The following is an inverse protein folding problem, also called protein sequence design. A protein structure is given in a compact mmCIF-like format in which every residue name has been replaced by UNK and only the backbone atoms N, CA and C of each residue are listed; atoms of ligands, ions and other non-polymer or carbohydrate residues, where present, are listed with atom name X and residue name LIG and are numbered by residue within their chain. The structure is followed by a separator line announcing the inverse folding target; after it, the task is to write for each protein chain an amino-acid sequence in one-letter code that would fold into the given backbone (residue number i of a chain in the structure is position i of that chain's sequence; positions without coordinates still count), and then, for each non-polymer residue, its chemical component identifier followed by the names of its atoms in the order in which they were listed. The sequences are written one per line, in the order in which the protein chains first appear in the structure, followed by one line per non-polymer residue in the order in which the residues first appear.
data_IF_638093002978
#
_entry.id   IF_638093002978
#
_cell.length_a   1.000
_cell.length_b   1.000
_cell.length_c   1.000
_cell.angle_alpha   90.00
_cell.angle_beta   90.00
_cell.angle_gamma   90.00
#
_symmetry.space_group_name_H-M   'P 1'
#
loop_
_entity.id
_entity.type
_entity.pdbx_description
1 polymer ?
#
# COMPACT_ATOMS: atom_id res chain seq x y z
N UNK A 1 27.63 12.30 -1.68
CA UNK A 1 27.58 12.51 -2.73
C UNK A 1 26.26 12.37 -3.27
N UNK A 2 24.85 13.11 -3.46
CA UNK A 2 23.57 12.52 -3.97
C UNK A 2 24.02 11.92 -5.19
N UNK A 3 23.71 9.85 -4.88
CA UNK A 3 23.71 8.67 -6.05
C UNK A 3 22.93 9.31 -6.62
N UNK A 4 23.70 9.23 -8.02
CA UNK A 4 22.88 9.35 -9.34
C UNK A 4 21.87 8.34 -9.55
N UNK A 5 20.54 9.33 -9.91
CA UNK A 5 19.73 8.41 -10.16
C UNK A 5 19.83 7.78 -11.68
N UNK A 6 18.74 6.59 -11.67
CA UNK A 6 19.26 5.73 -13.42
C UNK A 6 18.12 6.62 -14.36
N UNK A 7 18.34 6.36 -14.94
CA UNK A 7 17.61 7.01 -16.19
C UNK A 7 16.53 6.66 -16.83
N UNK A 8 15.08 6.82 -16.61
CA UNK A 8 13.69 6.17 -16.72
C UNK A 8 14.34 5.23 -18.27
N UNK A 9 14.58 5.87 -19.27
CA UNK A 9 14.76 5.12 -20.39
C UNK A 9 15.62 4.08 -20.53
N UNK A 10 16.78 4.31 -19.85
CA UNK A 10 17.64 3.23 -19.63
C UNK A 10 17.24 1.91 -18.40
N UNK A 11 16.36 2.18 -17.21
CA UNK A 11 15.98 0.78 -16.62
C UNK A 11 14.46 1.59 -15.89
N UNK A 12 13.94 1.45 -16.11
CA UNK A 12 12.15 1.90 -15.36
C UNK A 12 12.43 1.97 -14.14
N UNK A 13 12.59 0.76 -13.88
CA UNK A 13 12.27 -0.50 -12.66
C UNK A 13 13.37 0.38 -11.92
N UNK A 14 14.67 0.20 -11.86
CA UNK A 14 15.60 1.17 -11.10
C UNK A 14 15.32 2.24 -10.96
N UNK A 15 15.06 3.17 -11.99
CA UNK A 15 14.80 4.62 -11.60
C UNK A 15 13.82 4.76 -10.81
N UNK A 16 12.34 3.72 -10.90
CA UNK A 16 11.42 4.15 -10.07
C UNK A 16 12.00 3.65 -8.41
N UNK A 17 12.67 2.82 -8.39
CA UNK A 17 13.25 2.56 -6.90
C UNK A 17 14.24 3.46 -6.57
N UNK A 18 15.24 3.90 -7.41
CA UNK A 18 15.71 4.96 -6.84
C UNK A 18 15.15 6.31 -6.78
N UNK A 19 14.32 6.74 -7.17
CA UNK A 19 13.54 8.17 -6.71
C UNK A 19 13.03 7.51 -5.43
N UNK A 20 11.80 6.56 -4.78
CA UNK A 20 11.25 6.09 -3.98
C UNK A 20 12.62 6.23 -2.74
N UNK A 21 13.06 5.28 -2.85
CA UNK A 21 14.50 5.22 -1.61
C UNK A 21 15.17 6.30 -1.52
N UNK A 22 15.92 7.59 -2.63
CA UNK A 22 16.25 8.17 -2.62
C UNK A 22 15.92 9.88 -2.24
N UNK A 23 14.05 9.88 -2.29
CA UNK A 23 13.67 10.58 -2.21
C UNK A 23 12.97 11.07 -0.69
N UNK A 24 13.19 9.73 -0.20
CA UNK A 24 12.71 9.02 1.61
C UNK A 24 11.28 8.97 1.74
N UNK A 25 10.91 8.46 0.63
CA UNK A 25 9.29 8.19 0.21
C UNK A 25 9.31 6.90 1.21
N UNK A 26 9.91 5.39 1.20
CA UNK A 26 9.81 4.86 1.97
C UNK A 26 11.55 3.51 2.06
N UNK A 27 11.07 2.71 2.56
CA UNK A 27 12.62 1.88 2.43
C UNK A 27 12.50 0.66 2.74
N UNK A 28 13.35 -0.73 2.48
CA UNK A 28 12.67 -1.64 2.45
C UNK A 28 12.93 -2.18 4.32
N UNK A 29 11.78 -3.21 4.42
CA UNK A 29 11.43 -4.02 5.37
C UNK A 29 12.37 -5.43 5.61
N UNK A 30 12.56 -6.09 6.51
CA UNK A 30 13.17 -7.42 6.58
C UNK A 30 12.50 -8.27 6.21
N UNK A 31 10.69 -7.89 5.84
CA UNK A 31 9.76 -8.99 5.50
C UNK A 31 9.83 -8.86 4.11
N UNK A 32 9.98 -9.92 3.12
CA UNK A 32 9.81 -9.90 1.35
C UNK A 32 8.27 -9.23 1.36
N UNK A 33 8.02 -8.16 -0.12
CA UNK A 33 6.85 -7.90 0.16
C UNK A 33 6.08 -6.13 0.91
N UNK A 34 7.53 -6.26 1.96
CA UNK A 34 6.64 -5.25 2.56
C UNK A 34 7.76 -4.28 3.00
N UNK A 35 7.14 -3.04 3.35
CA UNK A 35 8.06 -1.46 3.34
C UNK A 35 7.59 -0.73 4.64
N UNK A 36 8.93 0.24 4.84
CA UNK A 36 8.39 0.75 6.16
C UNK A 36 8.25 2.12 5.28
N UNK A 37 7.06 2.70 5.50
CA UNK A 37 6.86 4.32 4.59
C UNK A 37 7.29 5.13 5.59
N UNK A 38 7.54 6.00 4.91
CA UNK A 38 8.96 7.21 5.51
C UNK A 38 7.76 8.01 5.80
N UNK A 39 8.15 9.18 6.90
CA UNK A 39 7.22 10.37 7.10
C UNK A 39 6.85 11.59 6.03
N UNK A 40 7.71 11.05 4.94
CA UNK A 40 7.57 12.30 3.03
C UNK A 40 6.45 10.90 2.52
N UNK A 41 6.76 9.94 2.39
CA UNK A 41 5.68 9.33 1.82
C UNK A 41 4.31 8.40 2.39
N UNK A 42 4.19 8.80 4.07
CA UNK A 42 3.08 8.74 4.72
C UNK A 42 2.22 9.86 4.77
N UNK A 43 3.03 11.34 4.63
CA UNK A 43 2.21 12.52 4.66
C UNK A 43 1.55 12.45 3.13
N UNK A 44 2.20 11.91 1.87
CA UNK A 44 1.06 11.74 0.77
C UNK A 44 0.21 10.90 1.22
N UNK A 45 -0.07 9.76 1.65
CA UNK A 45 -0.64 8.93 1.72
C UNK A 45 -1.89 9.56 2.88
N UNK A 46 -1.61 9.96 3.70
CA UNK A 46 -2.69 10.91 4.40
C UNK A 46 -3.49 11.77 3.57
N UNK A 47 -2.91 12.46 3.21
CA UNK A 47 -3.64 13.59 2.25
C UNK A 47 -4.50 12.75 1.26
N UNK A 48 -4.38 11.79 0.30
CA UNK A 48 -4.95 10.98 -0.20
C UNK A 48 -6.04 10.30 -0.02
N UNK A 49 -5.82 9.95 1.55
CA UNK A 49 -6.86 9.45 2.58
C UNK A 49 -8.14 10.33 2.88
N UNK A 50 -7.69 11.61 3.31
CA UNK A 50 -8.35 12.62 3.50
C UNK A 50 -9.01 12.99 2.34
N UNK A 51 -8.40 13.51 1.22
CA UNK A 51 -9.41 13.72 -0.04
C UNK A 51 -10.61 12.75 -0.41
N UNK A 52 -10.38 11.52 -0.22
CA UNK A 52 -11.00 10.54 -0.54
C UNK A 52 -12.34 10.49 0.76
N UNK A 53 -11.66 10.22 1.92
CA UNK A 53 -12.57 10.19 3.09
C UNK A 53 -13.52 11.33 3.14
N UNK A 54 -13.21 12.35 2.62
CA UNK A 54 -14.41 13.74 2.19
C UNK A 54 -15.51 13.51 1.28
N UNK A 55 -15.11 13.15 0.16
CA UNK A 55 -15.67 12.38 -0.75
C UNK A 55 -16.93 11.39 -0.21
N UNK A 56 -16.48 10.30 0.64
CA UNK A 56 -17.50 9.75 0.85
C UNK A 56 -18.25 9.79 1.61
N UNK A 57 -17.84 11.03 2.82
CA UNK A 57 -18.94 11.41 3.63
C UNK A 57 -19.86 12.77 2.90
N UNK A 58 -19.39 13.18 1.41
CA UNK A 58 -20.33 13.66 0.85
C UNK A 58 -21.48 13.02 0.18
N UNK A 59 -21.03 12.03 0.10
CA UNK A 59 -22.13 10.86 -0.53
C UNK A 59 -22.93 10.02 0.28
N UNK A 60 -22.96 10.26 1.70
CA UNK A 60 -23.55 9.64 2.70
C UNK A 60 -22.94 8.12 3.36
N UNK A 61 -21.73 8.25 2.92
CA UNK A 61 -21.06 7.10 3.96
C UNK A 61 -20.35 7.31 5.06
N UNK A 62 -20.20 6.28 5.65
CA UNK A 62 -19.71 6.41 7.46
C UNK A 62 -18.53 5.59 7.19
N UNK A 63 -17.68 5.82 8.06
CA UNK A 63 -16.78 4.65 8.36
C UNK A 63 -16.72 3.82 9.55
N UNK A 64 -16.55 3.11 9.48
CA UNK A 64 -16.41 2.06 10.69
C UNK A 64 -15.42 1.09 10.61
N UNK A 65 -14.74 0.60 11.53
CA UNK A 65 -13.84 -0.51 11.73
C UNK A 65 -14.28 -1.91 12.26
N UNK A 66 -13.64 -2.71 11.41
CA UNK A 66 -13.84 -4.05 11.77
C UNK A 66 -12.50 -4.58 12.23
N UNK A 67 -12.38 -5.74 12.68
CA UNK A 67 -11.28 -6.50 13.41
C UNK A 67 -10.37 -6.76 12.08
N UNK A 68 -9.06 -6.85 11.82
CA UNK A 68 -8.34 -6.86 10.91
C UNK A 68 -8.26 -8.50 11.05
N UNK A 69 -7.99 -9.50 11.79
CA UNK A 69 -7.85 -11.10 12.53
C UNK A 69 -9.15 -11.61 12.08
N UNK A 70 -9.67 -12.05 10.84
CA UNK A 70 -11.00 -12.71 10.05
C UNK A 70 -10.37 -14.46 10.92
N UNK A 71 -11.92 -14.95 11.53
CA UNK A 71 -11.56 -16.41 11.43
C UNK A 71 -11.39 -17.09 10.28
N UNK A 72 -10.93 -18.22 9.95
CA UNK A 72 -10.93 -18.79 9.06
C UNK A 72 -12.05 -19.52 8.51
N UNK A 73 -13.30 -19.83 9.67
CA UNK A 73 -14.62 -20.26 9.34
C UNK A 73 -15.24 -19.49 8.45
N UNK A 74 -15.00 -18.07 8.28
CA UNK A 74 -15.75 -17.07 7.55
C UNK A 74 -14.94 -16.65 6.28
N UNK A 75 -13.94 -17.11 6.13
CA UNK A 75 -13.42 -17.21 5.24
C UNK A 75 -13.44 -17.89 4.35
N UNK A 76 -13.53 -19.23 4.75
CA UNK A 76 -13.80 -20.47 3.94
C UNK A 76 -15.61 -20.63 3.18
N UNK A 77 -16.41 -19.94 4.15
CA UNK A 77 -17.57 -19.84 3.69
C UNK A 77 -17.57 -18.49 2.46
N UNK A 78 -16.84 -18.23 2.20
CA UNK A 78 -16.20 -16.97 0.79
C UNK A 78 -16.30 -18.01 -0.38
N UNK A 79 -15.00 -19.04 -0.17
CA UNK A 79 -14.47 -19.58 -1.17
C UNK A 79 -14.90 -20.17 -2.23
N UNK A 80 -16.46 -20.23 -2.02
CA UNK A 80 -17.51 -20.38 -3.14
C UNK A 80 -17.58 -19.52 -4.04
N UNK A 81 -17.38 -17.92 -3.34
CA UNK A 81 -17.68 -16.98 -4.18
C UNK A 81 -15.75 -16.91 -4.67
N UNK A 82 -15.36 -17.07 -3.88
CA UNK A 82 -13.59 -16.12 -4.30
C UNK A 82 -12.39 -17.44 -4.51
N UNK A 83 -12.31 -17.86 -5.74
CA UNK A 83 -11.27 -18.85 -6.12
C UNK A 83 -10.34 -17.60 -6.44
N UNK A 84 -9.75 -17.60 -5.76
CA UNK A 84 -7.97 -16.65 -6.08
C UNK A 84 -7.85 -15.99 -4.44
N UNK A 85 -8.79 -15.82 -3.36
CA UNK A 85 -8.46 -15.08 -2.55
C UNK A 85 -7.41 -15.93 -1.81
N UNK A 86 -7.77 -17.20 -1.36
CA UNK A 86 -7.24 -18.48 -0.32
C UNK A 86 -5.49 -18.14 -0.32
N UNK A 87 -5.22 -17.92 -1.36
CA UNK A 87 -3.50 -17.75 -2.19
C UNK A 87 -2.60 -16.87 -1.58
N UNK A 88 -3.68 -15.57 -1.32
CA UNK A 88 -3.33 -14.29 -0.96
C UNK A 88 -3.78 -13.90 0.49
N UNK A 89 -4.03 -14.98 1.35
CA UNK A 89 -4.15 -14.96 2.87
C UNK A 89 -3.14 -15.24 3.41
N UNK A 90 -2.42 -14.96 4.47
CA UNK A 90 -1.69 -14.96 5.35
C UNK A 90 -2.05 -15.80 6.92
#
# INVERSE_FOLDING_TARGET
MAEKITSREVDYSQWYNDLVLQSGLAEYSPVRGSMVIKPYGWAIWEEMKSILDKRFKETGHVNASFPLLIPKGFLEQEEGHAEGFAKECA
#
